data_IF_368995316222
#
_entry.id   IF_368995316222
#
_cell.length_a   1.000
_cell.length_b   1.000
_cell.length_c   1.000
_cell.angle_alpha   90.00
_cell.angle_beta   90.00
_cell.angle_gamma   90.00
#
_symmetry.space_group_name_H-M   'P 1'
#
loop_
_entity.id
_entity.type
_entity.pdbx_description
1 polymer ?
#
# COMPACT_ATOMS: atom_id res chain seq x y z
N UNK A 1 10.42 30.98 101.11
CA UNK A 1 11.85 30.54 100.40
C UNK A 1 11.32 29.49 99.49
N UNK A 2 11.89 29.83 98.11
CA UNK A 2 11.87 28.88 97.10
C UNK A 2 13.12 28.47 97.20
N UNK A 3 13.25 27.53 96.69
CA UNK A 3 14.49 26.39 95.77
C UNK A 3 14.59 27.09 94.78
N UNK A 4 15.58 28.14 94.36
CA UNK A 4 16.06 28.57 93.10
C UNK A 4 17.16 27.12 92.61
N UNK A 5 16.76 26.50 91.69
CA UNK A 5 17.68 26.10 90.85
C UNK A 5 17.17 25.40 89.37
N UNK A 6 17.79 26.70 88.64
CA UNK A 6 17.60 26.89 87.26
C UNK A 6 18.68 25.58 86.52
N UNK A 7 18.29 24.13 86.02
CA UNK A 7 19.04 23.47 85.15
C UNK A 7 19.39 24.17 84.06
N UNK A 8 19.95 24.66 83.36
CA UNK A 8 19.98 25.21 81.91
C UNK A 8 19.97 23.71 81.21
N UNK A 9 19.70 23.40 80.04
CA UNK A 9 19.77 22.39 79.64
C UNK A 9 20.81 21.70 79.40
N UNK A 10 21.79 20.91 79.76
CA UNK A 10 22.43 20.57 78.85
C UNK A 10 22.77 19.63 77.60
N UNK A 11 23.54 20.01 76.39
CA UNK A 11 23.23 19.44 75.24
C UNK A 11 23.17 17.39 75.48
N UNK A 12 22.01 17.50 75.67
CA UNK A 12 21.74 15.66 75.60
C UNK A 12 22.29 15.23 74.69
N UNK A 13 23.45 14.56 74.98
CA UNK A 13 24.66 14.14 74.12
C UNK A 13 23.83 13.30 73.08
N UNK A 14 24.36 13.25 71.58
CA UNK A 14 23.92 13.00 70.24
C UNK A 14 23.55 11.77 70.70
N UNK A 15 24.57 10.82 71.38
CA UNK A 15 24.20 9.52 71.88
C UNK A 15 22.67 8.92 72.18
N UNK A 16 22.46 9.61 73.35
CA UNK A 16 20.85 9.63 74.18
C UNK A 16 19.91 10.09 73.09
N UNK A 17 20.08 10.94 72.10
CA UNK A 17 19.44 10.98 70.90
C UNK A 17 18.93 10.17 70.40
N UNK A 18 20.25 9.28 69.71
CA UNK A 18 20.63 8.19 68.57
C UNK A 18 19.74 7.00 69.29
N UNK A 19 20.34 6.49 70.72
CA UNK A 19 19.53 5.49 71.30
C UNK A 19 17.95 5.87 71.21
N UNK A 20 17.26 6.63 71.08
CA UNK A 20 15.76 7.26 71.92
C UNK A 20 15.72 7.10 70.20
N UNK A 21 15.76 7.73 69.14
CA UNK A 21 15.41 7.51 67.79
C UNK A 21 15.87 5.70 67.03
N UNK A 22 16.97 5.42 67.58
CA UNK A 22 16.49 3.59 67.41
C UNK A 22 15.60 2.67 68.16
N UNK A 23 15.22 3.24 69.31
CA UNK A 23 13.77 2.59 69.48
C UNK A 23 12.65 2.78 69.36
N UNK A 24 12.62 4.19 68.06
CA UNK A 24 11.58 4.33 67.87
C UNK A 24 10.89 4.56 66.87
N UNK A 25 12.31 3.71 65.50
CA UNK A 25 12.52 3.68 64.22
C UNK A 25 11.85 2.67 63.36
N UNK A 26 11.09 2.80 62.20
CA UNK A 26 10.80 1.65 61.81
C UNK A 26 11.38 0.91 61.06
N UNK A 27 12.88 1.01 60.84
CA UNK A 27 13.25 0.20 59.87
C UNK A 27 14.08 -1.03 60.81
N UNK A 28 13.39 -2.08 60.61
CA UNK A 28 13.50 -3.18 60.82
C UNK A 28 15.14 -3.83 61.29
N UNK A 29 15.51 -3.99 61.87
CA UNK A 29 16.78 -5.03 62.41
C UNK A 29 17.57 -3.45 63.15
N UNK A 30 17.46 -2.09 62.74
CA UNK A 30 18.33 -1.52 63.22
C UNK A 30 18.81 -1.82 64.61
N UNK A 31 17.56 -1.62 65.65
CA UNK A 31 17.21 -1.91 67.07
C UNK A 31 18.11 -3.31 67.34
N UNK A 32 17.98 -4.33 66.83
CA UNK A 32 19.12 -5.50 67.14
C UNK A 32 20.31 -4.99 66.98
N UNK A 33 21.02 -4.07 66.22
CA UNK A 33 22.53 -4.02 65.87
C UNK A 33 22.75 -2.98 66.88
N UNK A 34 21.97 -2.11 67.58
CA UNK A 34 22.67 -0.88 68.23
C UNK A 34 22.41 -1.47 69.62
N UNK A 35 21.22 -1.82 70.35
CA UNK A 35 20.55 -1.99 71.13
C UNK A 35 20.55 -2.93 72.17
N UNK A 36 20.80 -4.03 71.14
CA UNK A 36 20.38 -5.43 71.61
C UNK A 36 21.32 -6.60 71.35
N UNK A 37 22.28 -7.45 72.38
CA UNK A 37 22.63 -8.87 72.06
C UNK A 37 24.36 -8.49 72.59
N UNK A 38 24.82 -9.69 72.37
CA UNK A 38 25.79 -10.24 72.60
C UNK A 38 26.55 -10.02 71.22
N UNK A 39 28.33 -9.01 70.99
CA UNK A 39 29.08 -9.28 70.06
C UNK A 39 28.48 -9.79 68.92
N UNK A 40 28.26 -11.61 68.64
CA UNK A 40 28.27 -11.99 67.69
C UNK A 40 26.86 -12.04 67.47
N UNK A 41 25.54 -11.82 67.87
CA UNK A 41 24.37 -11.58 67.09
C UNK A 41 24.06 -10.00 67.02
N UNK A 42 25.21 -9.19 67.19
CA UNK A 42 25.11 -7.77 66.30
C UNK A 42 25.53 -7.99 65.20
N UNK A 43 26.89 -8.69 64.98
CA UNK A 43 27.16 -8.86 64.25
C UNK A 43 26.42 -9.87 63.30
N UNK A 44 25.64 -10.87 63.20
CA UNK A 44 25.03 -11.31 62.87
C UNK A 44 23.58 -10.61 62.06
N UNK A 45 22.92 -9.31 62.93
CA UNK A 45 22.08 -8.76 62.82
C UNK A 45 22.55 -7.62 61.62
N UNK A 46 24.18 -7.34 61.52
CA UNK A 46 24.46 -5.98 60.92
C UNK A 46 24.56 -6.82 59.15
N UNK A 47 25.31 -8.62 59.24
CA UNK A 47 25.50 -8.92 57.86
C UNK A 47 23.78 -8.95 57.05
N UNK A 48 22.56 -9.74 58.42
CA UNK A 48 21.68 -9.63 57.81
C UNK A 48 20.77 -8.61 57.06
N UNK A 49 20.75 -7.46 57.84
CA UNK A 49 20.37 -5.86 57.47
C UNK A 49 21.66 -5.41 56.13
N UNK A 50 22.62 -5.73 56.10
CA UNK A 50 22.95 -5.16 55.08
C UNK A 50 22.94 -6.21 53.67
N UNK A 51 22.64 -7.61 53.53
CA UNK A 51 22.33 -8.16 52.90
C UNK A 51 20.63 -7.77 52.19
N UNK A 52 19.74 -7.64 53.25
CA UNK A 52 18.15 -7.31 53.05
C UNK A 52 18.51 -5.64 52.12
N UNK A 53 19.45 -5.02 52.44
CA UNK A 53 19.76 -3.54 51.64
C UNK A 53 20.12 -4.02 50.51
N UNK A 54 21.12 -4.63 50.63
CA UNK A 54 21.47 -4.85 49.34
C UNK A 54 21.07 -5.75 48.35
N UNK A 55 19.80 -6.65 48.39
CA UNK A 55 19.21 -7.34 47.43
C UNK A 55 17.99 -6.23 47.84
N UNK A 56 17.56 -5.28 48.41
CA UNK A 56 16.55 -4.13 48.33
C UNK A 56 16.58 -3.66 47.07
N UNK A 57 18.10 -2.70 47.33
CA UNK A 57 18.75 -2.30 46.36
C UNK A 57 18.80 -2.48 44.85
N UNK A 58 19.24 -3.62 45.04
CA UNK A 58 19.48 -4.80 43.74
C UNK A 58 18.20 -4.70 42.87
N UNK A 59 17.36 -5.42 43.16
CA UNK A 59 15.53 -6.24 42.79
C UNK A 59 14.91 -4.77 42.74
N UNK A 60 15.24 -3.20 43.38
CA UNK A 60 14.52 -2.09 43.00
C UNK A 60 15.47 -1.59 41.57
N UNK A 61 16.60 -1.82 41.65
CA UNK A 61 17.02 -0.84 40.37
C UNK A 61 17.01 -1.90 39.40
N UNK A 62 16.63 -3.46 39.26
CA UNK A 62 16.10 -4.53 38.28
C UNK A 62 15.09 -3.49 38.05
N UNK A 63 13.95 -3.51 38.60
CA UNK A 63 12.37 -3.20 38.26
C UNK A 63 12.52 -1.67 37.88
N UNK A 64 13.33 -0.95 38.17
CA UNK A 64 13.37 0.44 37.43
C UNK A 64 13.97 0.52 36.01
N UNK A 65 14.89 -0.65 36.35
CA UNK A 65 15.86 -0.40 34.85
C UNK A 65 14.70 -1.69 33.80
N UNK A 66 13.88 -2.62 34.25
CA UNK A 66 12.86 -2.62 33.70
C UNK A 66 11.49 -2.08 33.04
N UNK A 67 11.33 -1.05 34.24
CA UNK A 67 10.36 0.39 33.74
C UNK A 67 10.92 1.57 32.26
N UNK A 68 12.18 1.39 33.02
CA UNK A 68 13.14 2.28 31.94
C UNK A 68 13.47 1.64 30.48
N UNK A 69 13.30 0.56 30.49
CA UNK A 69 12.91 0.07 28.91
C UNK A 69 11.82 0.02 28.45
N UNK A 70 10.65 0.43 29.06
CA UNK A 70 9.63 0.31 28.33
C UNK A 70 9.00 -0.79 28.13
N UNK A 71 8.27 -1.60 28.63
CA UNK A 71 8.08 -3.10 28.23
C UNK A 71 6.54 -2.55 28.01
N UNK A 72 5.74 -3.43 26.91
CA UNK A 72 5.05 -3.16 26.25
C UNK A 72 4.52 -4.81 26.35
N UNK A 73 3.05 -4.84 25.85
CA UNK A 73 2.46 -6.64 25.45
C UNK A 73 1.54 -6.05 24.84
N UNK A 74 1.17 -7.09 23.88
CA UNK A 74 -0.05 -7.11 23.04
C UNK A 74 -1.42 -7.56 23.39
N UNK A 75 -2.21 -7.40 23.35
CA UNK A 75 -3.56 -8.02 23.52
C UNK A 75 -4.14 -8.11 22.59
N UNK A 76 -4.60 -9.16 21.66
CA UNK A 76 -5.71 -9.82 20.55
C UNK A 76 -6.76 -10.28 20.65
N UNK A 77 -7.95 -9.84 20.50
CA UNK A 77 -9.33 -10.68 20.77
C UNK A 77 -10.35 -9.99 19.52
N UNK A 78 -10.95 -11.09 19.70
CA UNK A 78 -11.89 -11.28 17.95
C UNK A 78 -13.24 -10.60 18.46
N UNK A 79 -13.89 -9.40 17.77
CA UNK A 79 -14.94 -9.03 18.32
C UNK A 79 -16.29 -9.43 17.00
N UNK A 80 -17.18 -9.55 17.27
CA UNK A 80 -18.29 -10.05 16.29
C UNK A 80 -19.14 -8.77 16.16
N UNK A 81 -18.69 -8.41 14.81
CA UNK A 81 -19.52 -6.65 14.02
C UNK A 81 -20.65 -7.28 13.45
N UNK A 82 -21.76 -6.75 14.17
CA UNK A 82 -23.05 -6.45 13.61
C UNK A 82 -23.06 -6.09 11.93
N UNK A 83 -22.47 -4.48 11.77
CA UNK A 83 -22.36 -4.19 10.68
C UNK A 83 -20.57 -3.49 10.71
N UNK A 84 -20.42 -4.05 9.31
CA UNK A 84 -18.91 -3.78 9.44
C UNK A 84 -18.87 -3.16 7.82
N UNK A 85 -17.92 -1.54 7.94
CA UNK A 85 -17.65 -1.14 6.51
C UNK A 85 -17.04 -1.69 5.23
N UNK A 86 -17.22 -1.69 4.49
CA UNK A 86 -16.64 -2.43 2.86
C UNK A 86 -15.83 -1.50 2.89
N UNK A 87 -14.60 -2.38 2.72
CA UNK A 87 -13.59 -1.30 1.99
C UNK A 87 -13.39 -0.80 0.84
N UNK A 88 -12.57 -0.05 0.70
CA UNK A 88 -12.61 0.52 -1.05
C UNK A 88 -11.59 -0.36 -1.50
N UNK A 89 -12.31 -0.89 -3.15
CA UNK A 89 -11.59 -1.64 -3.69
C UNK A 89 -10.86 -0.86 -4.51
N UNK A 90 -9.94 -0.87 -5.19
CA UNK A 90 -8.76 -0.18 -6.08
C UNK A 90 -8.44 -1.43 -7.40
N UNK A 91 -8.68 -1.26 -8.45
CA UNK A 91 -8.67 -2.35 -9.54
C UNK A 91 -8.06 -1.74 -10.62
N UNK A 92 -6.72 -2.28 -11.25
CA UNK A 92 -5.92 -1.89 -12.19
C UNK A 92 -5.67 -2.86 -13.60
N UNK A 93 -5.88 -2.38 -14.62
CA UNK A 93 -5.26 -3.41 -15.92
C UNK A 93 -4.19 -3.18 -15.68
N UNK A 94 -3.37 -4.80 -16.11
CA UNK A 94 -1.74 -4.46 -15.72
C UNK A 94 -0.98 -3.68 -17.16
N UNK A 95 -1.89 -3.49 -18.36
CA UNK A 95 -1.54 -3.17 -19.64
C UNK A 95 -1.89 -1.34 -19.25
N UNK A 96 -0.87 -0.45 -19.06
CA UNK A 96 -1.25 1.12 -19.35
C UNK A 96 -2.08 1.45 -20.71
N UNK A 97 -1.88 1.31 -21.54
CA UNK A 97 -2.34 1.64 -22.57
C UNK A 97 -3.10 0.73 -23.56
N UNK A 98 -3.85 1.33 -24.55
CA UNK A 98 -4.60 0.94 -25.96
C UNK A 98 -3.86 0.92 -27.51
N UNK A 99 -3.06 0.34 -27.59
CA UNK A 99 -1.95 0.57 -29.01
C UNK A 99 -3.44 1.18 -30.30
N UNK A 100 -4.59 0.62 -30.31
CA UNK A 100 -5.30 0.75 -30.98
C UNK A 100 -5.97 2.28 -30.98
N UNK A 101 -6.24 2.49 -30.08
CA UNK A 101 -6.81 3.63 -29.58
C UNK A 101 -5.69 5.45 -29.98
N UNK A 102 -4.06 4.63 -29.94
CA UNK A 102 -3.21 5.94 -30.26
C UNK A 102 -3.05 6.43 -31.58
N UNK A 103 -3.05 7.77 -31.31
CA UNK A 103 -3.00 8.48 -33.10
C UNK A 103 -1.40 8.36 -33.33
N UNK A 104 -1.05 9.04 -34.54
CA UNK A 104 0.37 9.18 -34.60
C UNK A 104 0.75 10.29 -34.13
N UNK A 105 0.20 11.08 -33.69
CA UNK A 105 0.37 12.33 -32.49
C UNK A 105 0.91 11.94 -31.12
N UNK A 106 0.39 10.71 -30.93
CA UNK A 106 0.60 10.30 -29.67
C UNK A 106 1.85 9.77 -29.56
N UNK A 107 1.86 8.50 -30.62
CA UNK A 107 3.24 7.88 -30.95
C UNK A 107 4.05 8.53 -31.00
N UNK A 108 4.02 10.05 -32.00
CA UNK A 108 4.71 10.23 -31.68
C UNK A 108 6.13 11.01 -30.53
N UNK A 109 4.83 11.59 -29.57
CA UNK A 109 5.48 12.34 -28.51
C UNK A 109 5.52 11.22 -27.40
N UNK A 110 5.49 10.15 -27.22
CA UNK A 110 5.32 9.25 -26.18
C UNK A 110 5.98 7.75 -26.99
N UNK A 111 6.54 7.91 -27.87
CA UNK A 111 7.29 6.52 -28.63
C UNK A 111 8.37 6.35 -27.82
N UNK A 112 8.69 7.66 -27.59
CA UNK A 112 10.20 7.47 -26.69
C UNK A 112 9.89 6.97 -25.67
N UNK A 113 9.17 7.30 -25.28
CA UNK A 113 9.03 6.82 -23.12
C UNK A 113 8.62 5.50 -23.31
N UNK A 114 7.63 4.81 -24.24
CA UNK A 114 7.35 3.47 -24.85
C UNK A 114 8.11 2.73 -25.39
N UNK A 115 9.42 2.86 -25.60
CA UNK A 115 10.74 2.21 -26.86
C UNK A 115 10.38 2.12 -27.91
N UNK A 116 9.12 2.53 -28.18
CA UNK A 116 8.89 2.33 -29.64
C UNK A 116 9.59 3.08 -30.77
N UNK A 117 10.12 3.94 -30.26
CA UNK A 117 10.74 5.21 -31.15
C UNK A 117 12.52 5.17 -30.12
N UNK A 118 13.21 5.61 -31.23
CA UNK A 118 14.52 5.54 -30.90
C UNK A 118 15.16 6.74 -31.55
N UNK A 119 16.58 7.78 -31.15
CA UNK A 119 17.04 8.66 -31.85
C UNK A 119 17.94 8.15 -32.44
N UNK A 120 18.17 8.24 -33.89
CA UNK A 120 18.93 7.79 -35.12
C UNK A 120 20.14 8.85 -34.68
N UNK A 121 21.16 7.67 -34.78
CA UNK A 121 22.67 7.79 -34.52
C UNK A 121 23.51 9.13 -34.70
N UNK A 122 22.82 9.54 -36.12
CA UNK A 122 23.85 10.57 -36.55
C UNK A 122 22.59 11.83 -37.55
N UNK A 123 21.26 11.66 -36.96
CA UNK A 123 20.56 12.71 -37.56
C UNK A 123 19.11 12.60 -36.23
N UNK A 124 18.88 14.08 -36.04
CA UNK A 124 17.92 14.33 -35.17
C UNK A 124 16.10 13.98 -35.44
N UNK A 125 16.36 12.84 -36.77
CA UNK A 125 15.00 12.23 -36.79
C UNK A 125 14.91 11.08 -36.12
N UNK A 126 13.58 11.01 -35.46
CA UNK A 126 13.16 9.49 -35.03
C UNK A 126 12.68 8.45 -35.95
N UNK A 127 13.48 7.17 -35.35
CA UNK A 127 13.38 6.36 -36.29
C UNK A 127 12.63 5.05 -34.69
N UNK A 128 11.84 4.42 -35.61
CA UNK A 128 11.34 2.89 -34.82
C UNK A 128 12.04 2.40 -34.44
N UNK A 129 12.27 1.39 -33.34
CA UNK A 129 13.21 0.38 -33.46
C UNK A 129 13.16 -0.92 -33.55
N UNK A 130 13.86 -1.74 -34.52
CA UNK A 130 13.83 -2.33 -35.51
C UNK A 130 13.12 -3.75 -34.14
N UNK A 131 12.89 -3.83 -32.89
CA UNK A 131 12.25 -4.68 -32.14
C UNK A 131 10.80 -4.03 -32.22
N UNK A 132 10.91 -3.22 -31.91
CA UNK A 132 8.64 -2.39 -32.12
C UNK A 132 8.29 -2.87 -33.44
N UNK A 133 9.24 -2.52 -34.28
CA UNK A 133 9.23 -2.77 -35.39
C UNK A 133 8.13 -4.55 -35.52
N UNK A 134 9.50 -4.83 -35.37
CA UNK A 134 8.81 -6.71 -35.46
C UNK A 134 7.87 -7.28 -34.50
N UNK A 135 7.37 -6.52 -33.06
CA UNK A 135 6.71 -6.79 -32.93
C UNK A 135 5.10 -6.31 -32.99
N UNK A 136 5.67 -4.95 -33.68
CA UNK A 136 3.90 -4.44 -33.94
C UNK A 136 3.48 -5.12 -35.28
N UNK A 137 4.38 -6.13 -35.92
CA UNK A 137 3.94 -6.80 -37.22
C UNK A 137 3.20 -8.07 -36.24
N UNK A 138 3.68 -8.53 -35.44
CA UNK A 138 3.32 -9.66 -34.49
C UNK A 138 1.68 -9.78 -34.21
N UNK A 139 1.34 -8.52 -33.66
CA UNK A 139 0.18 -8.32 -32.98
C UNK A 139 -0.54 -8.14 -34.36
N UNK A 140 -0.55 -7.36 -35.52
CA UNK A 140 -1.09 -6.49 -36.81
C UNK A 140 -1.22 -7.91 -37.63
N UNK A 141 -0.20 -8.43 -37.42
CA UNK A 141 -1.16 -9.44 -38.83
C UNK A 141 -1.90 -10.61 -38.27
N UNK A 142 -2.60 -10.59 -38.66
CA UNK A 142 -4.13 -11.23 -38.49
C UNK A 142 -3.79 -12.68 -38.97
N UNK A 143 -4.53 -13.53 -38.05
CA UNK A 143 -3.53 -15.43 -38.45
C UNK A 143 -3.89 -16.23 -39.31
N UNK A 144 -3.55 -14.94 -40.66
CA UNK A 144 -3.43 -15.83 -41.99
C UNK A 144 -1.74 -16.11 -42.29
N UNK A 145 -1.71 -17.47 -42.83
CA UNK A 145 -0.36 -17.91 -43.72
C UNK A 145 -0.09 -17.09 -44.67
N UNK A 146 0.07 -15.85 -44.75
CA UNK A 146 1.00 -14.74 -45.94
C UNK A 146 1.89 -14.51 -45.45
N UNK A 147 2.96 -14.96 -45.53
CA UNK A 147 4.36 -14.36 -45.07
C UNK A 147 4.94 -12.53 -45.52
N UNK A 148 4.70 -11.61 -44.57
CA UNK A 148 5.88 -10.95 -45.18
C UNK A 148 5.99 -9.57 -45.22
N UNK A 149 4.41 -8.89 -45.31
CA UNK A 149 4.17 -7.89 -45.75
C UNK A 149 3.41 -6.91 -44.33
N UNK A 150 3.98 -6.05 -44.32
CA UNK A 150 3.63 -5.19 -42.95
C UNK A 150 1.97 -4.72 -43.80
N UNK A 151 1.24 -4.82 -42.77
CA UNK A 151 -0.37 -3.60 -43.11
C UNK A 151 0.20 -1.97 -43.44
N UNK A 152 -0.32 -2.03 -45.08
CA UNK A 152 -0.05 -0.72 -45.39
C UNK A 152 -0.47 0.57 -44.07
N UNK A 153 -1.51 0.36 -43.20
CA UNK A 153 -1.48 1.18 -42.41
C UNK A 153 -0.53 1.46 -40.88
N UNK A 154 0.14 0.59 -40.67
CA UNK A 154 0.65 0.30 -39.21
C UNK A 154 1.85 1.19 -40.40
N UNK A 155 2.42 0.95 -41.04
CA UNK A 155 3.53 1.38 -41.80
C UNK A 155 3.42 3.22 -42.27
N UNK A 156 2.38 3.15 -42.28
CA UNK A 156 1.67 4.59 -42.53
C UNK A 156 1.85 5.62 -41.37
N UNK A 157 1.18 4.84 -40.16
CA UNK A 157 1.03 5.77 -38.86
C UNK A 157 2.91 5.91 -38.38
N UNK A 158 3.84 4.93 -38.67
CA UNK A 158 4.47 4.88 -38.15
C UNK A 158 5.82 5.63 -38.89
N UNK A 159 5.63 6.18 -40.44
CA UNK A 159 6.31 7.25 -41.25
C UNK A 159 6.01 8.50 -40.66
N UNK A 160 7.56 9.49 -39.97
CA UNK A 160 7.61 10.78 -39.35
C UNK A 160 7.80 11.42 -40.72
N UNK A 161 8.99 10.64 -41.48
CA UNK A 161 9.67 11.99 -42.29
C UNK A 161 9.12 13.40 -42.63
N UNK A 162 7.49 13.17 -43.08
CA UNK A 162 7.27 14.43 -43.87
C UNK A 162 6.23 14.56 -42.31
N UNK A 163 5.97 14.14 -40.86
CA UNK A 163 4.91 14.62 -40.44
C UNK A 163 5.52 15.90 -39.05
N UNK A 164 4.69 16.79 -39.24
CA UNK A 164 5.10 18.15 -38.70
C UNK A 164 3.66 18.00 -37.47
N UNK A 165 4.49 18.02 -36.36
CA UNK A 165 4.16 17.62 -34.56
C UNK A 165 2.94 18.67 -34.31
N UNK A 166 2.09 19.06 -34.18
CA UNK A 166 1.19 20.00 -33.55
C UNK A 166 2.15 20.59 -32.28
N UNK A 167 2.16 22.15 -32.56
CA UNK A 167 2.79 22.97 -31.21
C UNK A 167 2.98 22.37 -30.22
N UNK A 168 3.29 22.42 -28.78
CA UNK A 168 3.89 22.03 -27.79
C UNK A 168 2.56 22.23 -27.06
N UNK A 169 2.40 23.17 -27.08
CA UNK A 169 1.01 24.30 -26.22
C UNK A 169 -0.53 22.95 -26.48
N UNK A 170 -0.66 22.74 -27.84
CA UNK A 170 -1.69 21.95 -28.12
C UNK A 170 -1.59 20.40 -27.46
N UNK A 171 -0.09 19.90 -28.14
CA UNK A 171 0.21 18.51 -27.30
C UNK A 171 -0.81 18.33 -25.93
N UNK A 172 -1.84 17.05 -25.71
CA UNK A 172 -2.47 16.46 -24.59
C UNK A 172 -0.99 16.64 -23.57
N UNK A 173 -1.70 16.81 -21.94
CA UNK A 173 -1.38 15.89 -21.24
C UNK A 173 -1.12 15.03 -20.89
N UNK A 174 -0.02 14.82 -20.44
CA UNK A 174 0.16 13.23 -20.02
C UNK A 174 -1.12 12.77 -19.01
N UNK A 175 -1.50 13.46 -18.29
CA UNK A 175 -2.67 12.95 -17.87
C UNK A 175 -4.02 12.65 -19.01
N UNK A 176 -4.42 13.29 -19.65
CA UNK A 176 -5.26 13.34 -20.55
C UNK A 176 -4.35 12.05 -21.81
N UNK A 177 -3.60 11.78 -22.09
CA UNK A 177 -3.12 10.49 -22.96
C UNK A 177 -3.55 9.53 -21.88
N UNK A 178 -3.21 9.23 -21.11
CA UNK A 178 -3.46 8.24 -19.65
C UNK A 178 -4.73 7.78 -19.95
N UNK A 179 -5.91 9.43 -19.77
CA UNK A 179 -7.08 9.50 -19.42
C UNK A 179 -7.63 8.63 -20.60
N UNK A 180 -7.22 8.80 -21.80
CA UNK A 180 -8.05 8.24 -23.58
C UNK A 180 -7.46 7.08 -23.61
N UNK A 181 -6.31 6.95 -23.25
CA UNK A 181 -5.69 5.37 -24.27
C UNK A 181 -5.95 4.53 -22.71
N UNK A 182 -6.03 5.27 -21.60
CA UNK A 182 -5.97 3.70 -20.55
C UNK A 182 -7.78 2.80 -20.89
N UNK A 183 -7.76 1.79 -20.38
CA UNK A 183 -8.80 0.93 -20.59
C UNK A 183 -9.55 1.18 -20.10
N UNK A 184 -11.04 1.56 -20.39
CA UNK A 184 -12.16 2.38 -19.74
C UNK A 184 -12.93 1.39 -19.45
N UNK A 185 -13.61 1.51 -17.88
CA UNK A 185 -14.13 0.05 -17.22
C UNK A 185 -15.44 0.18 -17.58
N UNK A 186 -16.17 0.72 -18.69
CA UNK A 186 -17.38 0.84 -19.37
C UNK A 186 -17.03 -0.50 -20.14
N UNK A 187 -16.33 -0.84 -21.18
CA UNK A 187 -15.99 -1.96 -21.51
C UNK A 187 -15.46 -3.09 -20.90
N UNK A 188 -14.53 -2.92 -19.93
CA UNK A 188 -13.78 -4.38 -19.14
C UNK A 188 -14.89 -4.60 -18.23
N UNK A 189 -16.07 -4.18 -17.72
CA UNK A 189 -16.81 -4.71 -16.67
C UNK A 189 -17.93 -4.88 -17.21
N UNK A 190 -18.03 -6.35 -17.05
CA UNK A 190 -18.98 -7.09 -18.05
C UNK A 190 -20.38 -7.83 -17.24
N UNK A 191 -19.78 -7.34 -15.30
CA UNK A 191 -21.41 -7.81 -14.54
C UNK A 191 -20.35 -7.63 -13.58
N UNK A 192 -21.13 -6.71 -12.70
CA UNK A 192 -21.07 -6.50 -10.86
C UNK A 192 -22.08 -6.47 -10.42
N UNK A 193 -22.15 -7.07 -8.94
CA UNK A 193 -23.03 -6.69 -8.06
C UNK A 193 -22.35 -7.03 -6.81
N UNK A 194 -22.94 -6.06 -5.84
CA UNK A 194 -22.82 -6.45 -4.34
C UNK A 194 -23.81 -6.47 -3.51
N UNK A 195 -23.81 -7.06 -2.55
CA UNK A 195 -24.56 -7.46 -2.05
C UNK A 195 -25.98 -8.67 -2.87
N UNK A 196 -25.80 -9.31 -3.67
CA UNK A 196 -26.80 -9.68 -4.56
C UNK A 196 -27.36 -8.64 -5.62
N UNK A 197 -27.48 -7.28 -5.22
CA UNK A 197 -27.75 -6.23 -6.07
C UNK A 197 -26.94 -5.61 -7.21
N UNK A 198 -27.65 -5.20 -8.54
CA UNK A 198 -26.95 -4.63 -10.01
C UNK A 198 -25.76 -3.93 -9.63
N UNK A 199 -24.44 -3.62 -9.84
CA UNK A 199 -23.42 -2.76 -9.59
C UNK A 199 -23.08 -1.93 -11.22
N UNK A 200 -23.01 -1.36 -11.44
CA UNK A 200 -22.14 -0.79 -13.11
C UNK A 200 -20.65 0.28 -12.64
N UNK A 201 -20.15 1.17 -13.78
CA UNK A 201 -18.99 1.37 -13.82
C UNK A 201 -19.20 3.32 -12.72
N UNK A 202 -20.74 3.90 -12.86
CA UNK A 202 -21.08 5.07 -12.20
C UNK A 202 -20.73 4.26 -10.30
N UNK A 203 -20.37 3.19 -9.54
CA UNK A 203 -20.32 3.04 -8.72
C UNK A 203 -18.56 2.72 -8.57
N UNK A 204 -17.97 2.92 -9.43
CA UNK A 204 -16.63 3.37 -9.51
C UNK A 204 -16.17 4.54 -9.36
N UNK A 205 -15.22 5.14 -8.85
CA UNK A 205 -14.00 6.37 -8.72
C UNK A 205 -13.01 6.16 -10.05
N UNK A 206 -12.48 6.95 -10.89
CA UNK A 206 -11.54 6.99 -11.58
C UNK A 206 -10.33 7.59 -10.72
N UNK A 207 -9.19 6.45 -10.69
CA UNK A 207 -8.22 6.96 -10.08
C UNK A 207 -6.68 6.82 -10.81
N UNK A 208 -5.48 7.48 -10.78
CA UNK A 208 -4.36 7.33 -11.64
C UNK A 208 -3.43 6.90 -10.39
N UNK A 209 -2.86 5.39 -10.98
CA UNK A 209 -1.70 5.28 -9.91
C UNK A 209 -0.55 5.06 -10.67
N UNK A 210 0.58 4.16 -11.03
CA UNK A 210 2.08 4.10 -11.51
C UNK A 210 0.97 2.92 -12.70
N UNK A 211 0.06 2.22 -12.49
CA UNK A 211 -0.30 1.58 -13.53
C UNK A 211 -1.41 2.37 -14.82
N UNK A 212 -0.87 3.81 -14.30
CA UNK A 212 -2.08 4.53 -15.19
C UNK A 212 -3.94 4.87 -14.56
N UNK A 213 -4.58 4.57 -15.61
CA UNK A 213 -5.75 4.78 -15.27
C UNK A 213 -6.98 3.44 -14.15
N UNK A 214 -7.10 3.36 -13.13
CA UNK A 214 -7.60 2.69 -12.21
C UNK A 214 -9.37 3.25 -12.01
N UNK A 215 -9.43 1.96 -11.37
CA UNK A 215 -10.77 2.25 -10.46
C UNK A 215 -11.50 1.75 -8.79
N UNK A 216 -11.72 2.64 -8.05
CA UNK A 216 -11.85 2.26 -6.64
C UNK A 216 -13.45 2.01 -6.55
N UNK A 217 -13.86 1.07 -6.36
CA UNK A 217 -15.57 0.81 -5.76
C UNK A 217 -15.33 1.29 -4.25
N UNK A 218 -16.48 2.05 -4.04
CA UNK A 218 -16.24 2.39 -2.39
C UNK A 218 -15.31 3.26 -1.99
N UNK A 219 -14.96 4.10 -2.72
CA UNK A 219 -13.70 5.12 -2.65
C UNK A 219 -14.62 6.09 -1.31
N UNK A 220 -15.64 6.20 -1.28
CA UNK A 220 -15.97 6.93 -0.08
C UNK A 220 -15.81 8.57 -0.56
N UNK A 221 -15.64 9.02 -1.88
CA UNK A 221 -15.41 10.10 -2.60
C UNK A 221 -16.51 10.26 -3.19
N UNK A 222 -16.89 12.08 -3.13
CA UNK A 222 -17.96 12.68 -4.34
C UNK A 222 -19.15 12.59 -2.98
N UNK A 223 -19.12 12.94 -1.84
CA UNK A 223 -20.43 12.59 -0.71
C UNK A 223 -21.02 11.41 -0.83
N UNK A 224 -20.64 10.12 -1.54
CA UNK A 224 -22.04 8.80 -1.80
C UNK A 224 -21.29 8.26 -0.03
N UNK A 225 -22.49 7.93 0.33
CA UNK A 225 -22.38 7.15 1.85
C UNK A 225 -21.14 5.49 1.36
N UNK A 226 -20.61 5.77 2.54
CA UNK A 226 -19.83 4.18 2.44
C UNK A 226 -20.53 3.00 2.76
N UNK A 227 -20.51 2.01 1.72
CA UNK A 227 -21.48 0.83 2.04
C UNK A 227 -20.85 -0.18 3.02
N UNK A 228 -22.18 -1.29 3.44
CA UNK A 228 -21.71 -1.46 4.20
C UNK A 228 -21.84 -2.93 4.45
N UNK A 229 -21.08 -4.12 4.83
CA UNK A 229 -21.53 -5.64 5.41
C UNK A 229 -22.48 -5.84 6.35
N UNK A 230 -23.10 -7.01 6.40
CA UNK A 230 -24.43 -7.57 8.02
C UNK A 230 -23.76 -8.69 7.86
N UNK A 231 -23.66 -9.65 6.73
CA UNK A 231 -22.94 -10.85 7.03
C UNK A 231 -21.65 -11.34 6.01
N UNK A 232 -21.25 -12.24 6.39
CA UNK A 232 -20.43 -12.92 5.83
C UNK A 232 -20.93 -14.24 4.78
N UNK A 233 -19.77 -14.64 3.97
CA UNK A 233 -20.19 -15.57 2.67
C UNK A 233 -20.47 -14.81 1.58
N UNK A 234 -20.29 -15.58 0.22
CA UNK A 234 -20.12 -15.10 -0.77
C UNK A 234 -21.13 -14.25 -1.73
N UNK A 235 -21.98 -14.37 -1.18
CA UNK A 235 -23.22 -13.70 -1.71
C UNK A 235 -23.42 -12.22 -1.36
N UNK A 236 -22.87 -11.83 -0.07
CA UNK A 236 -23.10 -10.09 0.59
C UNK A 236 -21.91 -9.44 0.77
N UNK A 237 -20.92 -9.80 -0.60
CA UNK A 237 -20.03 -8.91 -0.86
C UNK A 237 -20.10 -8.69 -2.43
N UNK A 238 -18.41 -7.80 -2.94
CA UNK A 238 -18.86 -7.67 -4.14
C UNK A 238 -17.73 -8.92 -5.24
N UNK A 239 -18.83 -9.07 -6.38
CA UNK A 239 -18.70 -10.17 -7.22
C UNK A 239 -18.99 -8.90 -8.60
N UNK A 240 -17.54 -9.50 -9.00
CA UNK A 240 -17.15 -8.91 -10.66
C UNK A 240 -16.82 -9.70 -11.27
N UNK A 241 -17.06 -9.56 -13.11
CA UNK A 241 -16.80 -10.51 -14.13
C UNK A 241 -16.03 -8.84 -15.21
N UNK A 242 -14.81 -8.99 -15.25
CA UNK A 242 -13.83 -8.33 -16.28
C UNK A 242 -13.63 -9.02 -17.14
N UNK A 243 -13.46 -8.07 -18.77
CA UNK A 243 -12.72 -8.41 -19.82
C UNK A 243 -11.25 -7.14 -19.50
N UNK A 244 -10.33 -7.94 -19.44
CA UNK A 244 -9.22 -7.67 -19.11
C UNK A 244 -8.20 -7.44 -20.50
N UNK A 245 -8.68 -7.18 -21.95
CA UNK A 245 -8.94 -7.09 -23.39
C UNK A 245 -7.36 -7.02 -23.73
N UNK A 246 -7.01 -8.63 -23.20
CA UNK A 246 -5.66 -8.94 -23.89
C UNK A 246 -4.96 -8.55 -25.11
N UNK A 247 -5.78 -8.83 -26.62
CA UNK A 247 -5.95 -8.40 -27.52
C UNK A 247 -5.50 -6.83 -27.81
N UNK A 248 -6.06 -6.19 -26.99
CA UNK A 248 -5.43 -4.26 -26.94
C UNK A 248 -4.06 -4.47 -26.12
N UNK A 249 -3.58 -5.31 -25.51
CA UNK A 249 -1.90 -5.24 -24.72
C UNK A 249 -0.99 -4.24 -26.06
N UNK A 250 -0.03 -3.45 -25.19
CA UNK A 250 1.31 -3.05 -25.52
C UNK A 250 1.85 -4.61 -25.69
N UNK A 251 2.40 -4.80 -27.47
CA UNK A 251 3.30 -5.80 -27.13
C UNK A 251 4.51 -5.63 -26.46
N UNK A 252 5.85 -6.40 -25.82
CA UNK A 252 6.93 -6.09 -25.46
C UNK A 252 8.20 -6.26 -26.88
N UNK A 253 8.60 -5.12 -26.74
CA UNK A 253 10.13 -4.95 -27.82
C UNK A 253 11.40 -4.48 -26.72
N UNK A 254 10.49 -4.41 -25.70
CA UNK A 254 12.36 -3.72 -24.59
C UNK A 254 11.78 -4.09 -23.68
N UNK A 255 12.69 -3.71 -22.59
CA UNK A 255 12.62 -4.03 -21.06
C UNK A 255 12.61 -2.23 -20.60
N UNK A 256 11.12 -1.59 -20.57
CA UNK A 256 10.93 -0.63 -19.64
C UNK A 256 10.25 -0.59 -18.68
N UNK A 257 9.66 0.03 -17.75
CA UNK A 257 8.96 0.13 -16.53
C UNK A 257 7.68 0.34 -17.11
N UNK A 258 7.31 0.01 -18.11
CA UNK A 258 5.79 0.90 -18.06
C UNK A 258 5.38 -0.75 -19.26
N UNK A 259 6.30 -1.74 -19.68
CA UNK A 259 5.68 -2.63 -20.32
C UNK A 259 6.13 -4.33 -19.02
N UNK A 260 4.57 -4.36 -18.93
CA UNK A 260 4.88 -6.03 -18.51
C UNK A 260 4.34 -6.93 -19.23
N UNK A 261 5.18 -8.01 -18.76
CA UNK A 261 5.12 -9.37 -19.48
C UNK A 261 3.40 -9.83 -19.02
N UNK A 262 3.09 -9.37 -17.84
CA UNK A 262 1.63 -10.18 -16.79
C UNK A 262 1.14 -9.68 -17.60
N UNK A 263 -0.11 -10.68 -17.95
CA UNK A 263 -1.91 -10.30 -18.43
C UNK A 263 -2.41 -10.54 -17.09
N UNK A 264 -3.80 -9.75 -16.44
CA UNK A 264 -4.43 -9.78 -15.51
C UNK A 264 -4.49 -8.44 -15.00
N UNK A 265 -5.32 -8.44 -13.90
CA UNK A 265 -5.11 -6.95 -13.18
C UNK A 265 -4.82 -7.16 -11.81
N UNK A 266 -4.52 -6.02 -11.46
CA UNK A 266 -4.05 -5.75 -9.94
C UNK A 266 -4.93 -5.79 -8.98
N UNK A 267 -5.07 -5.82 -7.57
CA UNK A 267 -6.52 -5.74 -6.93
C UNK A 267 -5.96 -5.09 -5.54
N UNK A 268 -6.33 -3.84 -4.84
CA UNK A 268 -5.59 -3.14 -3.77
C UNK A 268 -6.79 -3.54 -3.09
N UNK A 269 -6.89 -3.73 -1.57
CA UNK A 269 -7.82 -3.91 -0.59
C UNK A 269 -7.83 -2.57 0.40
N UNK A 270 -7.98 -1.47 0.47
CA UNK A 270 -7.57 -0.40 1.59
C UNK A 270 -8.96 0.28 1.92
N UNK A 271 -8.01 0.83 3.16
CA UNK A 271 -9.62 1.44 3.80
C UNK A 271 -9.69 3.18 2.85
N UNK A 272 -11.02 3.76 3.01
CA UNK A 272 -10.94 4.72 2.09
C UNK A 272 -10.29 6.55 2.33
N UNK A 273 -9.88 6.29 3.34
CA UNK A 273 -8.79 7.42 4.06
C UNK A 273 -7.40 7.18 3.59
N UNK A 274 -7.31 6.05 3.11
CA UNK A 274 -6.05 5.58 2.70
C UNK A 274 -5.49 5.81 0.84
N UNK A 275 -5.16 6.55 0.12
CA UNK A 275 -4.74 6.54 -1.15
C UNK A 275 -4.01 5.12 -1.12
N UNK A 276 -5.01 4.26 -2.57
CA UNK A 276 -3.62 3.47 -3.22
C UNK A 276 -2.54 3.09 -3.67
N UNK A 277 -1.85 2.15 -3.48
CA UNK A 277 -0.51 1.91 -3.66
C UNK A 277 -0.43 0.40 -4.44
N UNK A 278 -0.65 0.63 -5.52
CA UNK A 278 -1.06 -0.78 -5.72
C UNK A 278 -0.20 -1.45 -6.11
N UNK A 279 0.99 -0.48 -7.29
CA UNK A 279 2.31 -1.38 -7.33
C UNK A 279 2.88 -2.19 -6.28
N UNK A 280 2.94 -1.41 -4.92
CA UNK A 280 3.55 -2.69 -4.36
C UNK A 280 2.67 -3.05 -3.36
N UNK A 281 1.43 -3.02 -2.62
CA UNK A 281 0.67 -3.76 -2.09
C UNK A 281 -0.18 -3.83 -2.67
N UNK A 282 -0.74 -4.22 -4.01
CA UNK A 282 -1.65 -4.51 -4.53
C UNK A 282 -1.16 -6.28 -5.22
N UNK A 283 -2.07 -7.48 -5.12
CA UNK A 283 -2.24 -8.62 -5.27
C UNK A 283 -2.83 -8.88 -6.77
N UNK A 284 -1.99 -9.96 -7.28
CA UNK A 284 -2.68 -9.69 -8.69
C UNK A 284 -3.86 -10.59 -8.74
N UNK A 285 -4.67 -10.56 -10.06
CA UNK A 285 -5.50 -11.45 -10.24
C UNK A 285 -5.74 -11.79 -11.89
N UNK A 286 -5.80 -13.19 -11.79
CA UNK A 286 -4.53 -13.90 -13.32
C UNK A 286 -6.49 -14.08 -14.34
N UNK A 287 -6.36 -13.87 -15.62
CA UNK A 287 -7.53 -14.72 -16.33
C UNK A 287 -7.74 -15.96 -16.13
N UNK A 288 -9.23 -15.99 -16.48
CA UNK A 288 -9.98 -16.89 -16.59
C UNK A 288 -9.64 -18.13 -14.89
N UNK A 289 -9.46 -17.58 -14.19
CA UNK A 289 -9.94 -17.88 -12.59
C UNK A 289 -10.97 -17.05 -12.68
N UNK A 290 -12.07 -17.67 -11.24
CA UNK A 290 -12.82 -16.94 -10.80
C UNK A 290 -11.82 -17.00 -9.42
N UNK A 291 -11.23 -15.84 -9.08
CA UNK A 291 -10.73 -15.74 -7.38
C UNK A 291 -11.98 -15.21 -6.54
N UNK A 292 -11.73 -16.40 -5.04
CA UNK A 292 -12.11 -15.47 -4.34
C UNK A 292 -11.57 -15.06 -3.16
N UNK A 293 -11.42 -13.90 -2.64
CA UNK A 293 -10.50 -13.27 -1.39
C UNK A 293 -11.86 -12.78 -0.58
N UNK A 294 -11.12 -13.87 0.40
CA UNK A 294 -11.79 -13.87 1.73
C UNK A 294 -10.73 -12.27 2.57
N UNK A 295 -11.55 -11.94 3.31
CA UNK A 295 -11.03 -10.81 4.10
C UNK A 295 -11.35 -10.57 5.57
N UNK A 296 -10.49 -10.43 6.17
CA UNK A 296 -10.48 -10.02 7.47
C UNK A 296 -10.22 -8.25 8.31
N UNK A 297 -11.15 -7.39 8.69
CA UNK A 297 -10.81 -6.68 9.06
C UNK A 297 -9.68 -6.48 10.63
N UNK A 298 -8.73 -6.29 10.47
CA UNK A 298 -7.85 -5.82 11.75
C UNK A 298 -7.70 -4.43 11.99
N UNK A 299 -7.83 -4.32 13.11
CA UNK A 299 -7.88 -2.92 13.87
C UNK A 299 -6.43 -3.25 14.96
N UNK A 300 -5.76 -1.99 14.52
CA UNK A 300 -4.18 -1.93 15.17
C UNK A 300 -4.08 -0.98 15.94
N UNK A 301 -3.71 -0.79 17.13
CA UNK A 301 -3.47 0.38 17.81
C UNK A 301 -1.78 0.05 18.42
N UNK A 302 -1.32 0.77 18.27
CA UNK A 302 0.13 0.88 18.81
C UNK A 302 0.06 2.15 19.86
N UNK A 303 1.34 1.74 20.55
CA UNK A 303 1.41 3.13 21.36
C UNK A 303 2.74 4.30 20.46
N UNK A 304 2.49 5.09 21.65
CA UNK A 304 3.61 6.11 20.83
C UNK A 304 5.28 6.40 21.61
N UNK A 305 5.99 6.65 21.13
CA UNK A 305 7.36 7.13 21.97
C UNK A 305 7.45 7.52 23.65
N UNK A 306 7.64 7.19 24.12
CA UNK A 306 8.66 6.45 24.68
C UNK A 306 8.45 4.43 24.58
N UNK A 307 7.21 4.12 24.49
CA UNK A 307 6.60 3.07 24.39
C UNK A 307 6.63 1.89 23.04
N UNK A 308 6.50 2.68 21.93
CA UNK A 308 6.47 2.46 20.34
C UNK A 308 7.01 3.31 19.68
N UNK A 309 6.85 2.88 18.81
CA UNK A 309 7.43 3.75 17.38
C UNK A 309 6.18 3.66 16.66
N UNK A 310 5.13 5.22 16.86
CA UNK A 310 4.27 5.29 15.88
C UNK A 310 3.97 6.72 16.25
N UNK A 311 3.12 7.03 14.92
CA UNK A 311 3.05 8.49 14.87
C UNK A 311 1.63 8.92 15.12
N UNK A 312 1.21 9.61 16.17
CA UNK A 312 0.21 10.11 16.21
C UNK A 312 -0.64 11.28 15.96
N UNK A 313 0.14 12.12 15.13
CA UNK A 313 0.02 13.72 15.21
C UNK A 313 -0.79 13.37 13.62
N UNK A 314 -1.70 14.53 13.45
CA UNK A 314 -2.17 14.95 12.06
C UNK A 314 -1.24 14.90 11.16
N UNK A 315 -1.46 14.44 9.75
CA UNK A 315 -0.80 14.60 8.62
C UNK A 315 -0.51 16.39 8.27
N UNK A 316 0.83 16.53 8.25
CA UNK A 316 1.58 17.91 7.89
C UNK A 316 1.46 17.80 6.29
N UNK A 317 0.38 17.63 5.04
CA UNK A 317 0.24 17.76 4.28
C UNK A 317 -0.83 18.90 3.77
N UNK A 318 -0.51 19.37 2.70
CA UNK A 318 -1.69 20.09 1.63
C UNK A 318 -2.30 19.13 0.26
N UNK A 319 -1.96 17.87 0.57
CA UNK A 319 -2.70 16.78 -0.01
C UNK A 319 -3.40 15.96 0.81
N UNK A 320 -3.25 15.69 1.77
CA UNK A 320 -3.72 14.80 2.37
C UNK A 320 -4.31 14.79 3.72
N UNK A 321 -5.73 15.16 4.30
CA UNK A 321 -6.30 15.23 5.58
C UNK A 321 -5.59 14.01 6.87
N UNK A 322 -5.97 12.51 6.78
CA UNK A 322 -5.52 11.53 7.15
C UNK A 322 -4.35 10.86 6.79
N UNK A 323 -3.50 11.10 7.98
CA UNK A 323 -2.42 10.52 8.50
C UNK A 323 -2.39 8.87 8.03
N UNK A 324 -1.42 8.39 6.76
CA UNK A 324 -1.57 7.18 6.26
C UNK A 324 0.36 6.74 5.91
N UNK A 325 0.65 5.74 6.04
CA UNK A 325 2.27 5.29 5.62
C UNK A 325 2.16 5.32 4.14
N UNK A 326 1.09 4.96 2.70
CA UNK A 326 1.46 5.53 1.98
C UNK A 326 0.61 6.62 1.66
N UNK A 327 0.26 7.34 2.32
CA UNK A 327 -0.20 9.10 1.72
C UNK A 327 1.22 10.22 1.66
N UNK A 328 1.74 9.93 3.20
CA UNK A 328 3.17 9.86 3.70
C UNK A 328 3.86 9.39 2.53
N UNK A 329 4.18 8.18 1.86
CA UNK A 329 5.24 8.12 0.67
C UNK A 329 4.66 8.59 -0.19
N UNK A 330 3.65 8.79 -0.84
CA UNK A 330 3.46 9.38 -1.93
C UNK A 330 3.82 11.20 -1.80
N UNK A 331 3.28 11.66 -0.67
CA UNK A 331 4.13 13.00 -0.36
C UNK A 331 5.29 13.24 -0.47
N UNK A 332 5.63 12.14 -0.43
CA UNK A 332 7.55 12.39 -0.14
C UNK A 332 8.07 12.33 -1.50
N UNK A 333 7.50 11.11 -2.03
CA UNK A 333 8.15 10.88 -3.84
C UNK A 333 7.75 12.43 -4.60
N UNK A 334 6.21 12.70 -4.29
CA UNK A 334 6.02 13.84 -4.80
C UNK A 334 7.12 15.14 -4.99
N UNK A 335 7.48 15.57 -3.54
CA UNK A 335 8.11 16.34 -2.83
C UNK A 335 9.47 16.16 -3.69
N UNK A 336 10.20 15.25 -3.30
CA UNK A 336 11.20 14.84 -4.21
C UNK A 336 11.17 14.72 -5.87
N UNK A 337 10.02 14.71 -6.32
CA UNK A 337 10.05 14.89 -7.44
C UNK A 337 10.23 16.08 -8.16
N UNK A 338 9.00 17.07 -7.71
CA UNK A 338 8.65 18.32 -7.65
C UNK A 338 10.40 18.95 -7.60
N UNK A 339 10.93 18.80 -6.66
CA UNK A 339 12.67 19.55 -6.43
C UNK A 339 13.54 19.17 -7.11
N UNK A 340 13.41 18.27 -8.10
CA UNK A 340 14.38 17.42 -9.01
C UNK A 340 14.34 17.56 -10.13
N UNK A 341 13.13 17.62 -10.54
CA UNK A 341 12.02 17.14 -12.21
C UNK A 341 11.38 18.93 -12.41
N UNK A 342 10.82 19.41 -11.27
CA UNK A 342 10.11 20.86 -11.17
C UNK A 342 8.64 19.94 -12.20
N UNK A 343 8.39 19.23 -11.92
CA UNK A 343 6.96 18.06 -12.56
C UNK A 343 6.66 17.18 -11.80
N UNK A 344 5.67 16.58 -11.54
CA UNK A 344 4.71 15.42 -10.88
C UNK A 344 4.49 14.49 -11.92
N UNK A 345 4.52 13.45 -11.28
CA UNK A 345 3.60 12.38 -12.36
C UNK A 345 2.08 12.22 -12.25
N UNK A 346 1.01 11.73 -13.63
CA UNK A 346 -0.01 11.72 -13.13
C UNK A 346 -0.66 11.45 -11.89
N UNK A 347 -0.17 10.31 -11.23
CA UNK A 347 -0.32 10.02 -10.21
C UNK A 347 -0.32 10.21 -8.78
N UNK A 348 0.36 11.74 -8.95
CA UNK A 348 1.17 12.37 -7.53
C UNK A 348 0.31 13.57 -7.91
N UNK A 349 -0.08 14.03 -6.19
CA UNK A 349 -1.21 15.21 -5.80
C UNK A 349 -0.74 16.27 -6.01
N UNK A 350 -0.98 17.50 -5.94
CA UNK A 350 -0.84 18.84 -6.01
C UNK A 350 -0.84 19.46 -7.70
N UNK A 351 -0.39 20.77 -7.18
CA UNK A 351 -0.49 21.65 -8.35
C UNK A 351 0.35 22.13 -9.37
N UNK A 352 1.68 21.20 -8.81
CA UNK A 352 2.95 21.18 -10.08
C UNK A 352 2.39 20.62 -11.58
N UNK A 353 3.22 21.27 -12.56
CA UNK A 353 2.61 20.60 -13.56
C UNK A 353 3.13 18.96 -14.01
N UNK A 354 2.26 18.70 -14.96
CA UNK A 354 3.19 16.98 -15.06
C UNK A 354 3.66 16.94 -16.08
N UNK A 355 4.93 15.90 -15.79
CA UNK A 355 5.64 15.43 -16.28
C UNK A 355 5.47 15.12 -18.02
N UNK A 356 6.01 15.63 -19.31
CA UNK A 356 6.65 15.32 -20.24
C UNK A 356 6.74 14.08 -20.22
N UNK A 357 6.31 13.02 -21.27
CA UNK A 357 6.85 11.61 -21.72
C UNK A 357 8.46 11.79 -21.90
N UNK A 358 9.24 12.83 -22.27
CA UNK A 358 10.32 12.74 -22.26
C UNK A 358 10.72 13.06 -21.00
N UNK A 359 10.45 14.07 -20.15
CA UNK A 359 10.69 13.97 -18.92
C UNK A 359 10.58 12.97 -17.82
N UNK A 360 9.67 11.88 -18.24
CA UNK A 360 9.41 10.44 -17.53
C UNK A 360 10.43 9.95 -17.67
N UNK A 361 10.91 9.47 -19.11
CA UNK A 361 12.24 8.66 -19.69
C UNK A 361 13.64 9.27 -18.75
N UNK A 362 14.01 10.06 -18.71
CA UNK A 362 15.00 11.04 -18.74
C UNK A 362 15.23 11.57 -17.03
N UNK A 363 14.03 11.73 -16.76
CA UNK A 363 14.58 12.32 -14.67
C UNK A 363 13.33 11.56 -14.20
N UNK A 364 12.37 11.20 -14.42
CA UNK A 364 11.36 10.71 -13.13
C UNK A 364 11.18 9.60 -12.86
N UNK A 365 11.29 8.45 -13.95
CA UNK A 365 11.73 7.41 -13.59
C UNK A 365 12.66 6.84 -12.97
N UNK A 366 13.76 7.55 -13.57
CA UNK A 366 15.74 7.35 -12.81
C UNK A 366 15.30 7.84 -11.32
N UNK A 367 14.90 9.20 -10.92
CA UNK A 367 14.94 9.33 -9.83
C UNK A 367 13.84 8.75 -9.02
N UNK A 368 12.71 8.23 -9.05
CA UNK A 368 12.10 7.53 -8.31
C UNK A 368 13.08 5.97 -8.09
N UNK A 369 13.29 5.26 -9.14
CA UNK A 369 14.43 4.09 -8.73
C UNK A 369 15.32 4.35 -7.70
N UNK A 370 16.16 5.88 -8.29
CA UNK A 370 17.06 6.16 -7.33
C UNK A 370 17.18 6.03 -6.07
N UNK A 371 15.45 6.94 -5.76
CA UNK A 371 14.41 6.85 -4.27
C UNK A 371 14.18 5.48 -3.25
N UNK A 372 13.67 4.77 -4.73
CA UNK A 372 13.57 3.50 -3.84
C UNK A 372 14.53 2.45 -3.68
N UNK A 373 15.46 2.55 -4.41
CA UNK A 373 16.26 1.37 -4.07
C UNK A 373 17.60 1.90 -3.51
N UNK A 374 18.42 3.16 -3.41
CA UNK A 374 19.36 4.07 -3.60
C UNK A 374 19.24 4.43 -1.69
N UNK A 375 18.21 5.03 -1.91
CA UNK A 375 18.23 6.02 -0.97
C UNK A 375 16.73 5.75 0.42
N UNK A 376 17.05 4.76 1.19
CA UNK A 376 16.01 3.86 1.98
C UNK A 376 16.48 5.48 3.38
N UNK A 377 16.86 6.75 3.18
CA UNK A 377 16.92 7.36 4.40
C UNK A 377 15.90 8.44 4.25
N UNK A 378 16.08 8.95 2.76
CA UNK A 378 15.11 10.07 2.54
C UNK A 378 13.53 10.42 2.80
N UNK A 379 12.79 9.05 2.27
CA UNK A 379 11.22 8.96 2.47
C UNK A 379 10.80 7.87 3.75
N UNK A 380 11.40 8.19 5.24
CA UNK A 380 10.98 7.74 6.34
C UNK A 380 9.46 8.05 7.02
N UNK A 381 9.14 7.20 6.72
CA UNK A 381 7.49 7.18 7.29
C UNK A 381 7.39 6.14 8.37
N UNK A 382 6.61 6.98 9.34
CA UNK A 382 6.43 5.83 9.89
C UNK A 382 4.67 5.57 10.37
N UNK A 383 4.96 4.64 11.16
CA UNK A 383 3.52 3.71 11.35
C UNK A 383 2.58 4.52 12.43
N UNK A 384 0.87 4.73 11.43
CA UNK A 384 0.30 5.34 12.40
C UNK A 384 0.19 5.16 13.70
N UNK A 385 -0.37 5.34 14.95
CA UNK A 385 -0.72 4.66 16.29
C UNK A 385 -2.18 4.08 15.70
N UNK A 386 -3.02 4.05 15.17
CA UNK A 386 -4.33 3.92 14.46
C UNK A 386 -4.23 3.54 12.96
N UNK A 387 -4.39 2.35 12.86
CA UNK A 387 -4.47 1.48 11.52
C UNK A 387 -5.49 0.43 11.08
N UNK A 388 -5.95 0.64 10.50
CA UNK A 388 -6.99 -0.99 10.16
C UNK A 388 -6.15 -1.41 8.72
N UNK A 389 -6.46 -2.59 9.01
CA UNK A 389 -5.87 -3.58 7.65
C UNK A 389 -6.74 -4.62 7.61
N UNK A 390 -6.80 -5.14 6.20
CA UNK A 390 -7.41 -6.14 5.89
C UNK A 390 -6.75 -7.64 5.21
N UNK A 391 -6.85 -8.36 6.48
CA UNK A 391 -5.87 -9.93 6.19
C UNK A 391 -6.89 -10.61 5.18
N UNK A 392 -5.90 -11.43 4.03
CA UNK A 392 -6.63 -11.65 3.22
C UNK A 392 -6.26 -13.39 2.75
N UNK A 393 -7.25 -14.05 2.79
CA UNK A 393 -7.09 -15.62 2.07
C UNK A 393 -7.42 -15.46 0.75
N UNK A 394 -6.61 -16.22 -0.25
CA UNK A 394 -7.05 -16.50 -1.74
C UNK A 394 -7.41 -18.17 -2.06
N UNK A 395 -8.47 -18.07 -2.65
CA UNK A 395 -8.34 -19.00 -3.20
C UNK A 395 -9.04 -18.73 -4.81
N UNK A 396 -9.14 -20.18 -6.02
CA UNK A 396 -9.16 -19.68 -7.32
C UNK A 396 -10.30 -20.85 -7.38
N UNK A 397 -11.24 -20.99 -8.69
CA UNK A 397 -11.96 -21.78 -9.29
C UNK A 397 -11.57 -21.71 -10.80
N UNK A 398 -11.44 -22.63 -11.68
CA UNK A 398 -11.24 -22.33 -13.42
C UNK A 398 -13.15 -21.95 -13.70
N UNK A 399 -12.64 -20.65 -14.47
CA UNK A 399 -13.85 -20.04 -15.42
C UNK A 399 -13.57 -19.49 -16.58
N UNK A 400 -14.03 -20.43 -17.93
CA UNK A 400 -15.22 -21.15 -17.67
C UNK A 400 -15.26 -22.54 -17.69
N UNK A 401 -16.50 -23.28 -17.04
CA UNK A 401 -16.88 -24.57 -17.32
C UNK A 401 -16.91 -25.17 -18.79
N UNK A 402 -16.83 -26.14 -19.42
CA UNK A 402 -17.16 -26.43 -20.63
C UNK A 402 -18.71 -26.51 -20.80
N UNK A 403 -19.37 -26.47 -20.18
CA UNK A 403 -20.74 -26.58 -20.20
C UNK A 403 -21.40 -24.67 -20.26
N UNK A 404 -20.42 -23.77 -19.59
CA UNK A 404 -20.45 -22.31 -19.55
C UNK A 404 -20.38 -21.80 -20.75
N UNK A 405 -18.70 -22.54 -21.29
CA UNK A 405 -18.23 -21.49 -22.41
C UNK A 405 -18.88 -21.13 -23.51
N UNK A 406 -19.97 -21.89 -24.06
CA UNK A 406 -20.82 -21.67 -25.45
C UNK A 406 -21.86 -20.54 -25.05
N UNK A 407 -22.02 -20.45 -24.09
CA UNK A 407 -22.94 -19.96 -23.42
C UNK A 407 -22.46 -17.92 -23.44
N UNK A 408 -21.30 -18.15 -22.36
CA UNK A 408 -20.52 -17.02 -22.38
C UNK A 408 -20.22 -16.35 -23.64
N UNK A 409 -19.79 -17.48 -24.63
CA UNK A 409 -19.54 -16.59 -25.68
C UNK A 409 -20.44 -15.82 -26.77
N UNK A 410 -21.73 -16.49 -26.83
CA UNK A 410 -23.03 -16.40 -27.65
C UNK A 410 -23.24 -14.40 -26.59
N UNK A 411 -23.13 -14.86 -25.11
CA UNK A 411 -23.86 -13.76 -24.29
C UNK A 411 -22.79 -12.19 -24.63
N UNK A 412 -21.59 -12.58 -24.74
CA UNK A 412 -20.85 -11.54 -24.70
C UNK A 412 -20.33 -11.17 -26.38
N UNK A 413 -20.38 -11.98 -27.09
CA UNK A 413 -20.03 -11.91 -28.42
C UNK A 413 -18.63 -11.69 -28.66
N UNK A 414 -18.30 -12.91 -28.27
CA UNK A 414 -16.83 -13.35 -28.48
C UNK A 414 -16.98 -15.11 -28.94
N UNK A 415 -15.53 -14.78 -29.58
CA UNK A 415 -15.16 -17.19 -30.09
C UNK A 415 -15.30 -16.97 -28.58
N UNK A 416 -15.16 -18.68 -29.40
CA UNK A 416 -15.21 -19.53 -28.16
C UNK A 416 -13.76 -19.99 -27.13
N UNK A 417 -12.75 -19.84 -28.61
CA UNK A 417 -11.39 -19.33 -28.71
C UNK A 417 -11.36 -18.45 -27.35
N UNK A 418 -11.65 -17.12 -27.88
CA UNK A 418 -10.98 -16.42 -26.79
C UNK A 418 -11.74 -16.41 -25.76
N UNK A 419 -12.83 -17.51 -25.27
CA UNK A 419 -13.38 -17.43 -23.94
C UNK A 419 -12.54 -18.44 -23.26
N UNK A 420 -12.46 -19.73 -23.96
CA UNK A 420 -11.56 -20.75 -23.52
C UNK A 420 -10.40 -21.16 -23.43
N UNK A 421 -9.70 -20.29 -24.51
CA UNK A 421 -8.36 -20.11 -24.53
C UNK A 421 -7.64 -19.79 -23.06
N UNK A 422 -8.26 -19.30 -21.70
CA UNK A 422 -7.75 -19.35 -20.46
C UNK A 422 -7.21 -20.97 -19.84
N UNK A 423 -6.49 -21.27 -20.86
CA UNK A 423 -5.58 -22.72 -20.99
C UNK A 423 -4.70 -22.61 -21.26
N UNK A 424 -3.60 -22.31 -19.97
CA UNK A 424 -1.94 -22.77 -20.71
C UNK A 424 -2.41 -24.42 -20.81
N UNK A 425 -1.50 -23.96 -22.12
CA UNK A 425 -0.86 -25.47 -22.99
C UNK A 425 -0.12 -25.32 -24.49
N UNK A 426 -0.98 -24.25 -25.02
CA UNK A 426 -0.54 -23.50 -26.28
C UNK A 426 -0.21 -22.45 -26.49
N UNK A 427 0.75 -22.28 -27.50
CA UNK A 427 1.03 -20.52 -27.66
C UNK A 427 -0.08 -19.74 -28.35
N UNK A 428 -0.55 -18.47 -27.84
CA UNK A 428 -0.98 -17.31 -28.56
C UNK A 428 -2.89 -17.03 -28.09
N UNK A 429 -2.74 -15.59 -27.53
CA UNK A 429 -3.92 -14.94 -26.95
C UNK A 429 -5.16 -15.79 -26.10
N UNK A 430 -4.84 -15.39 -24.72
CA UNK A 430 -5.90 -15.16 -23.40
C UNK A 430 -6.67 -14.42 -23.55
N UNK A 431 -7.86 -14.89 -22.99
CA UNK A 431 -8.77 -13.38 -22.41
C UNK A 431 -9.85 -13.50 -21.72
N UNK A 432 -9.96 -12.51 -20.39
CA UNK A 432 -11.17 -13.13 -19.38
C UNK A 432 -10.76 -13.08 -17.97
N UNK A 433 -11.07 -12.44 -17.00
CA UNK A 433 -11.11 -12.53 -15.65
C UNK A 433 -12.07 -12.07 -15.04
N UNK A 434 -12.49 -13.33 -14.23
CA UNK A 434 -13.58 -13.45 -12.67
C UNK A 434 -13.07 -12.94 -11.83
N UNK A 435 -13.27 -11.76 -11.07
CA UNK A 435 -12.78 -11.48 -9.59
C UNK A 435 -14.09 -11.59 -8.81
N UNK A 436 -13.72 -12.66 -7.94
CA UNK A 436 -15.14 -12.70 -7.12
C UNK A 436 -14.40 -12.29 -5.79
N UNK A 437 -14.34 -11.20 -5.43
CA UNK A 437 -13.98 -10.35 -4.47
C UNK A 437 -14.77 -10.97 -3.20
N UNK A 438 -14.71 -12.24 -2.29
CA UNK A 438 -15.34 -12.14 -1.03
C UNK A 438 -15.02 -13.45 -0.31
N UNK A 439 -14.88 -12.99 0.86
CA UNK A 439 -15.45 -13.37 2.35
C UNK A 439 -15.25 -12.86 3.67
N UNK A 440 -16.01 -11.92 3.38
CA UNK A 440 -15.94 -10.56 4.78
C UNK A 440 -16.20 -11.97 5.98
N UNK A 441 -15.08 -12.21 6.77
CA UNK A 441 -15.46 -13.09 8.44
C UNK A 441 -16.33 -11.92 8.88
N UNK A 442 -17.82 -11.97 9.17
CA UNK A 442 -17.98 -11.26 10.57
C UNK A 442 -17.42 -11.36 11.54
N UNK A 443 -16.12 -11.16 12.06
CA UNK A 443 -15.45 -11.30 12.90
C UNK A 443 -14.06 -9.91 12.44
N UNK A 444 -14.10 -8.66 13.21
CA UNK A 444 -13.12 -8.13 13.34
C UNK A 444 -12.02 -8.53 14.27
N UNK A 445 -10.66 -8.65 14.08
CA UNK A 445 -9.93 -8.71 15.01
C UNK A 445 -9.23 -7.25 15.73
N UNK A 446 -9.03 -7.57 16.63
CA UNK A 446 -8.61 -5.65 17.58
C UNK A 446 -7.26 -6.26 18.28
N UNK A 447 -6.31 -5.71 17.95
CA UNK A 447 -4.96 -5.99 18.31
C UNK A 447 -4.83 -4.34 19.09
N UNK A 448 -4.25 -4.80 20.52
CA UNK A 448 -3.85 -3.25 21.25
C UNK A 448 -2.78 -3.62 21.80
N UNK A 449 -1.90 -2.58 21.87
CA UNK A 449 -0.66 -2.42 22.89
C UNK A 449 -0.84 -1.81 23.96
N UNK A 450 -0.15 -2.30 25.28
CA UNK A 450 -0.49 -1.98 26.21
C UNK A 450 0.76 -1.62 27.01
N UNK A 451 0.78 -0.89 28.15
CA UNK A 451 1.93 -0.80 29.02
C UNK A 451 1.65 -1.01 30.32
#
# INVERSE_FOLDING_TARGET
>A
MCPSSGSKPSPGSLTEAGKLFLKHTTLHGLRHIFLSGSYPRRVAWLLAFLAAVALFFAWSSNRVRYLLSSPMYTKAHMVYAKRLVFPAVTICNQNLLLPRRMKKTDIFSSGRWLGVLEKEPDSPNLQVSPAAREALLTLLGDGGESAGSEPPWLSRILDFKNFLPPPLESQPSMRQLLDRLGHQLEEMLLYCRYQGELCGPRNFSTIFTRYGKCYTFNSGQDGRPLLVTMKGGTGNGLELMLDIQQDEYLPVWGETDETSFEAGIKVQIHTQDEPPFIDQLGFGVAPGFQTFVSCQEQRLTYLPPPWGDCKSTAMDSDFFSTYSITACRIDCETRYLVENCNCRMVHMPGDAPYCTPEQYKECADPALDFLVERDNDYCVCETPCNLTRYGKELSFVKIPSKASAKYLAKKFNKTEQYIALINVLDQTNDSGVICKLQEFHDESAEVQSFV
#
